data_IF_312998830123
#
_entry.id   IF_312998830123
#
_cell.length_a   1.000
_cell.length_b   1.000
_cell.length_c   1.000
_cell.angle_alpha   90.00
_cell.angle_beta   90.00
_cell.angle_gamma   90.00
#
_symmetry.space_group_name_H-M   'P 1'
#
loop_
_entity.id
_entity.type
_entity.pdbx_description
1 polymer ?
#
# COMPACT_ATOMS: atom_id res chain seq x y z
N UNK A 1 7.68 0.15 -21.13
CA UNK A 1 9.10 -0.04 -20.80
C UNK A 1 10.10 -0.12 -22.04
N UNK A 2 9.45 -1.44 -22.65
CA UNK A 2 10.54 -2.20 -23.98
C UNK A 2 10.88 -1.04 -24.88
N UNK A 3 10.00 -0.24 -25.26
CA UNK A 3 9.81 0.54 -26.66
C UNK A 3 10.35 1.86 -26.50
N UNK A 4 10.20 2.21 -24.22
CA UNK A 4 11.77 3.17 -24.31
C UNK A 4 12.73 2.99 -24.13
N UNK A 5 13.10 1.67 -23.86
CA UNK A 5 14.57 1.83 -23.72
C UNK A 5 15.16 1.73 -25.33
N UNK A 6 14.26 0.72 -26.10
CA UNK A 6 14.68 0.52 -27.92
C UNK A 6 14.75 2.01 -28.11
N UNK A 7 13.91 3.10 -27.80
CA UNK A 7 14.27 4.08 -28.35
C UNK A 7 15.47 5.06 -28.14
N UNK A 8 15.23 4.77 -26.38
CA UNK A 8 17.13 5.10 -25.88
C UNK A 8 18.39 4.82 -26.57
N UNK A 9 18.11 3.43 -27.00
CA UNK A 9 19.66 2.52 -27.42
C UNK A 9 20.14 3.22 -29.11
N UNK A 10 18.21 3.36 -29.33
CA UNK A 10 18.86 4.22 -31.05
C UNK A 10 19.13 5.30 -30.98
N UNK A 11 18.86 6.36 -30.37
CA UNK A 11 19.37 7.53 -29.92
C UNK A 11 20.46 7.36 -29.43
N UNK A 12 20.88 6.96 -28.30
CA UNK A 12 22.45 6.22 -27.95
C UNK A 12 23.20 6.39 -29.60
N UNK A 13 22.78 5.13 -30.14
CA UNK A 13 23.50 4.83 -31.50
C UNK A 13 23.77 5.88 -32.18
N UNK A 14 22.65 6.42 -32.59
CA UNK A 14 23.11 8.27 -33.63
C UNK A 14 24.00 9.31 -32.66
N UNK A 15 23.48 9.28 -31.64
CA UNK A 15 23.72 10.85 -30.81
C UNK A 15 25.56 10.42 -30.38
N UNK A 16 25.88 9.34 -29.45
CA UNK A 16 27.08 9.42 -28.90
C UNK A 16 27.88 8.13 -30.36
N UNK A 17 27.75 7.73 -31.41
CA UNK A 17 28.76 7.32 -32.13
C UNK A 17 29.54 8.50 -32.86
N UNK A 18 30.84 8.05 -32.12
CA UNK A 18 31.48 8.94 -33.32
C UNK A 18 31.74 9.22 -34.45
N UNK A 19 31.98 10.73 -35.05
CA UNK A 19 31.97 10.95 -36.30
C UNK A 19 32.57 9.92 -37.84
N UNK A 20 33.49 9.33 -36.76
CA UNK A 20 34.50 9.02 -37.87
C UNK A 20 33.91 7.39 -38.22
N UNK A 21 32.68 7.01 -37.24
CA UNK A 21 32.36 5.77 -37.26
C UNK A 21 31.26 6.20 -38.38
N UNK A 22 30.67 6.58 -38.13
CA UNK A 22 29.45 7.31 -38.50
C UNK A 22 29.94 7.40 -40.27
N UNK A 23 30.59 8.27 -40.68
CA UNK A 23 31.75 8.29 -42.32
C UNK A 23 31.84 6.94 -42.24
N UNK A 24 32.40 5.73 -41.68
CA UNK A 24 33.02 4.34 -42.02
C UNK A 24 31.88 3.60 -42.57
N UNK A 25 30.90 3.60 -41.70
CA UNK A 25 29.46 3.01 -42.13
C UNK A 25 28.76 3.34 -43.56
N UNK A 26 28.88 4.79 -44.12
CA UNK A 26 28.55 5.58 -44.85
C UNK A 26 29.13 4.95 -46.41
N UNK A 27 30.50 5.11 -45.94
CA UNK A 27 31.63 4.74 -46.97
C UNK A 27 31.00 3.60 -47.19
N UNK A 28 31.29 2.50 -46.24
CA UNK A 28 30.70 0.97 -46.80
C UNK A 28 29.11 0.71 -47.43
N UNK A 29 28.21 1.37 -46.97
CA UNK A 29 27.19 1.42 -47.69
C UNK A 29 26.83 1.93 -49.21
N UNK A 30 27.95 3.00 -49.39
CA UNK A 30 27.88 3.97 -51.09
C UNK A 30 29.10 2.53 -51.62
N UNK A 31 29.70 1.98 -51.17
CA UNK A 31 30.58 0.87 -51.53
C UNK A 31 31.87 1.70 -51.89
N UNK A 32 32.38 2.55 -51.12
CA UNK A 32 33.37 3.15 -50.90
C UNK A 32 34.33 2.11 -50.02
N UNK A 33 35.51 1.61 -50.25
CA UNK A 33 36.59 1.16 -49.50
C UNK A 33 37.12 1.74 -48.46
N UNK A 34 36.87 1.31 -47.00
CA UNK A 34 37.30 2.50 -46.01
C UNK A 34 39.06 2.91 -45.98
N UNK A 35 39.85 3.73 -46.23
CA UNK A 35 40.75 4.06 -46.48
C UNK A 35 41.66 3.97 -45.08
N UNK A 36 41.49 3.81 -43.88
CA UNK A 36 41.52 3.50 -42.43
C UNK A 36 42.70 4.42 -41.71
N UNK A 37 41.97 5.70 -42.43
CA UNK A 37 42.63 7.37 -41.59
C UNK A 37 41.42 7.61 -40.69
N UNK A 38 41.39 6.79 -39.35
CA UNK A 38 40.49 7.04 -38.16
C UNK A 38 40.88 8.13 -37.56
N UNK A 39 39.99 9.24 -37.41
CA UNK A 39 40.14 10.18 -36.44
C UNK A 39 40.15 9.52 -34.83
N UNK A 40 41.33 9.98 -34.06
CA UNK A 40 41.08 9.64 -32.36
C UNK A 40 39.38 9.41 -31.87
N UNK A 41 39.39 8.13 -31.17
CA UNK A 41 37.97 8.13 -30.46
C UNK A 41 37.65 9.36 -29.97
N UNK A 42 38.60 9.90 -29.44
CA UNK A 42 38.23 11.26 -28.53
C UNK A 42 39.03 12.55 -28.91
N UNK A 43 38.14 13.56 -30.07
CA UNK A 43 39.02 14.86 -30.60
C UNK A 43 38.18 15.89 -30.01
N UNK A 44 39.10 16.96 -29.59
CA UNK A 44 38.59 18.10 -29.29
C UNK A 44 37.17 18.28 -30.11
N UNK A 45 36.16 18.34 -29.93
CA UNK A 45 35.17 19.17 -31.14
C UNK A 45 34.93 20.80 -31.16
N UNK A 46 33.78 21.89 -31.75
CA UNK A 46 33.62 22.73 -31.99
C UNK A 46 32.84 23.38 -30.70
N UNK A 47 33.09 24.05 -30.19
CA UNK A 47 31.83 24.59 -29.17
C UNK A 47 31.17 26.07 -30.11
N UNK A 48 29.36 26.13 -30.11
CA UNK A 48 28.98 26.79 -30.67
C UNK A 48 28.71 27.48 -29.36
N UNK A 49 28.53 28.95 -29.05
CA UNK A 49 27.65 29.69 -27.98
C UNK A 49 26.90 30.69 -28.72
N UNK A 50 26.24 30.74 -30.09
CA UNK A 50 25.76 32.10 -30.62
C UNK A 50 24.37 31.34 -30.53
N UNK A 51 23.50 31.77 -29.77
CA UNK A 51 22.16 31.05 -29.68
C UNK A 51 20.90 31.68 -30.62
N UNK A 52 20.39 30.97 -31.22
CA UNK A 52 18.84 30.69 -32.48
C UNK A 52 20.22 30.62 -33.68
N UNK A 53 21.08 30.42 -33.88
CA UNK A 53 22.12 30.16 -35.02
C UNK A 53 21.28 28.99 -36.09
N UNK A 54 20.74 27.85 -35.80
CA UNK A 54 19.69 26.95 -36.16
C UNK A 54 18.22 27.14 -36.43
N UNK A 55 18.03 28.14 -35.97
CA UNK A 55 16.30 28.79 -36.20
C UNK A 55 16.30 28.83 -37.61
N UNK A 56 17.31 29.07 -38.56
CA UNK A 56 16.94 29.39 -39.91
C UNK A 56 16.73 27.88 -40.84
N UNK A 57 16.92 26.75 -40.34
CA UNK A 57 17.16 25.61 -40.73
C UNK A 57 15.90 24.61 -39.94
N UNK A 58 14.73 24.92 -40.97
CA UNK A 58 13.79 24.15 -40.29
C UNK A 58 14.05 22.33 -40.05
N UNK A 59 14.48 22.02 -40.90
CA UNK A 59 15.14 20.12 -40.76
C UNK A 59 15.57 19.64 -39.48
N UNK A 60 16.36 20.77 -39.03
CA UNK A 60 17.43 20.78 -37.93
C UNK A 60 16.26 21.04 -36.44
N UNK A 61 15.66 22.00 -36.95
CA UNK A 61 14.37 22.76 -35.87
C UNK A 61 13.66 21.53 -35.34
N UNK A 62 12.71 20.94 -36.21
CA UNK A 62 11.72 19.74 -35.78
C UNK A 62 12.48 18.33 -36.26
N UNK A 63 13.70 17.92 -36.38
CA UNK A 63 14.47 16.87 -36.21
C UNK A 63 14.78 17.00 -34.24
N UNK A 64 15.56 18.26 -33.70
CA UNK A 64 15.60 18.21 -32.19
C UNK A 64 14.19 18.13 -31.73
N UNK A 65 13.30 18.63 -31.82
CA UNK A 65 12.09 18.67 -31.46
C UNK A 65 11.62 17.52 -30.90
N UNK A 66 11.04 16.79 -32.15
CA UNK A 66 10.76 15.33 -32.56
C UNK A 66 11.51 14.39 -31.71
N UNK A 67 12.73 14.42 -31.56
CA UNK A 67 13.54 13.09 -31.13
C UNK A 67 13.72 13.43 -29.52
N UNK A 68 13.43 14.36 -28.92
CA UNK A 68 13.54 14.71 -27.32
C UNK A 68 12.30 14.69 -26.78
N UNK A 69 11.04 14.89 -27.37
CA UNK A 69 9.26 14.75 -27.36
C UNK A 69 9.08 13.36 -26.07
N UNK A 70 9.74 12.00 -27.07
CA UNK A 70 9.65 10.86 -25.52
C UNK A 70 10.48 10.90 -24.46
N UNK A 71 10.95 11.58 -24.42
CA UNK A 71 12.32 11.74 -23.03
C UNK A 71 11.14 12.77 -22.27
N UNK A 72 10.04 13.59 -22.37
CA UNK A 72 8.72 14.19 -21.56
C UNK A 72 8.28 13.08 -21.73
N UNK A 73 7.71 12.80 -22.55
CA UNK A 73 6.29 12.29 -22.65
C UNK A 73 6.36 10.66 -21.60
N UNK A 74 7.09 9.72 -21.68
CA UNK A 74 7.35 8.66 -21.53
C UNK A 74 7.30 8.64 -19.48
N UNK A 75 8.69 9.74 -19.08
CA UNK A 75 8.23 9.81 -17.61
C UNK A 75 6.97 10.43 -17.24
N UNK A 76 6.61 10.68 -17.75
CA UNK A 76 4.89 11.46 -17.89
C UNK A 76 4.12 10.12 -17.57
N UNK A 77 4.26 9.38 -18.54
CA UNK A 77 3.64 8.27 -18.50
C UNK A 77 3.98 7.18 -17.62
N UNK A 78 5.14 6.73 -17.31
CA UNK A 78 5.38 5.67 -16.33
C UNK A 78 5.68 6.36 -14.93
N UNK A 79 5.87 7.21 -14.63
CA UNK A 79 5.80 7.91 -13.28
C UNK A 79 5.07 8.92 -12.75
N UNK A 80 4.67 7.99 -11.89
CA UNK A 80 3.14 9.24 -11.06
C UNK A 80 3.13 9.79 -10.11
N UNK A 81 3.04 11.28 -10.66
CA UNK A 81 3.23 12.12 -9.86
C UNK A 81 4.55 12.78 -10.76
N UNK A 82 5.09 12.61 -11.77
CA UNK A 82 5.97 13.47 -12.72
C UNK A 82 5.58 14.91 -13.11
N UNK A 83 6.41 15.74 -12.79
CA UNK A 83 5.73 17.38 -12.70
C UNK A 83 6.30 18.02 -14.03
N UNK A 84 6.00 18.96 -14.74
CA UNK A 84 6.74 19.45 -15.90
C UNK A 84 7.41 19.90 -15.33
N UNK A 85 8.31 20.69 -14.18
CA UNK A 85 9.71 20.58 -14.07
C UNK A 85 10.98 19.53 -13.96
N UNK A 86 10.06 18.54 -13.28
CA UNK A 86 10.85 17.14 -13.48
C UNK A 86 11.38 16.80 -14.83
N UNK A 87 10.04 16.60 -15.50
CA UNK A 87 10.16 16.08 -17.20
C UNK A 87 11.20 17.68 -17.91
N UNK A 88 11.02 18.68 -18.38
CA UNK A 88 12.16 19.73 -17.98
C UNK A 88 13.62 19.52 -18.12
N UNK A 89 13.73 19.06 -16.46
CA UNK A 89 15.38 18.68 -15.79
C UNK A 89 15.39 17.96 -15.90
N UNK A 90 14.83 16.50 -16.25
CA UNK A 90 15.02 15.35 -16.96
C UNK A 90 15.70 15.66 -18.48
N UNK A 91 14.52 16.17 -19.11
CA UNK A 91 15.51 16.89 -20.70
C UNK A 91 16.65 17.40 -20.89
N UNK A 92 16.88 18.49 -19.49
CA UNK A 92 18.16 19.39 -19.84
C UNK A 92 18.81 18.27 -19.32
N UNK A 93 19.12 17.26 -18.28
CA UNK A 93 20.43 16.75 -17.97
C UNK A 93 20.85 15.32 -18.99
N UNK A 94 19.60 15.23 -20.17
CA UNK A 94 19.93 14.43 -21.20
C UNK A 94 20.76 15.22 -22.04
N UNK A 95 19.86 15.74 -22.25
CA UNK A 95 20.70 16.99 -23.95
C UNK A 95 21.93 17.23 -23.27
N UNK A 96 22.31 17.99 -22.00
CA UNK A 96 23.50 18.44 -21.63
C UNK A 96 24.47 17.13 -21.36
N UNK A 97 23.92 15.89 -21.18
CA UNK A 97 25.22 14.75 -21.38
C UNK A 97 25.37 14.01 -22.65
N UNK A 98 24.83 14.86 -23.64
CA UNK A 98 24.57 14.54 -25.29
C UNK A 98 25.74 15.27 -25.31
N UNK A 99 25.87 16.46 -25.33
CA UNK A 99 26.18 17.62 -25.66
C UNK A 99 27.46 17.73 -24.99
N UNK A 100 28.00 17.12 -24.01
CA UNK A 100 29.25 17.30 -23.35
C UNK A 100 29.82 15.74 -24.06
N UNK A 101 29.36 14.82 -23.86
CA UNK A 101 30.07 13.10 -24.96
C UNK A 101 29.97 13.77 -26.05
N UNK A 102 29.55 14.67 -26.94
CA UNK A 102 29.79 14.87 -28.53
C UNK A 102 30.46 15.91 -28.59
N UNK A 103 31.05 16.47 -27.79
CA UNK A 103 32.32 17.36 -27.88
C UNK A 103 33.62 16.43 -27.57
N UNK A 104 33.63 15.44 -26.36
CA UNK A 104 34.66 14.49 -26.71
C UNK A 104 34.96 13.88 -27.44
N UNK A 105 33.94 13.10 -28.45
CA UNK A 105 34.16 12.61 -29.90
C UNK A 105 34.26 13.41 -30.64
N UNK A 106 34.51 14.61 -30.69
CA UNK A 106 35.28 15.45 -31.84
C UNK A 106 33.92 16.01 -32.58
N UNK A 107 32.66 16.12 -32.04
CA UNK A 107 31.33 16.75 -32.70
C UNK A 107 31.52 18.18 -32.43
N UNK A 108 30.69 18.83 -32.90
CA UNK A 108 29.80 20.50 -32.20
C UNK A 108 29.10 20.22 -31.15
N UNK A 109 29.58 20.83 -29.84
CA UNK A 109 28.35 21.51 -28.90
C UNK A 109 27.81 22.82 -29.39
N UNK A 110 26.50 22.74 -29.61
CA UNK A 110 25.69 23.57 -29.79
C UNK A 110 24.55 24.05 -28.84
N UNK A 111 24.50 25.42 -28.04
CA UNK A 111 23.60 25.56 -27.52
C UNK A 111 22.13 25.41 -28.41
N UNK A 112 22.06 25.86 -29.37
CA UNK A 112 20.79 25.52 -29.95
C UNK A 112 20.15 24.39 -29.95
N UNK A 113 20.97 23.21 -29.58
CA UNK A 113 20.28 21.82 -29.49
C UNK A 113 20.00 21.82 -27.76
N UNK A 114 20.79 22.20 -27.13
CA UNK A 114 20.56 22.08 -25.46
C UNK A 114 19.11 22.84 -25.32
N UNK A 115 18.23 23.97 -26.41
CA UNK A 115 17.10 24.68 -26.17
C UNK A 115 16.44 23.84 -26.42
N UNK A 116 16.64 23.66 -27.71
CA UNK A 116 15.59 22.54 -28.48
C UNK A 116 14.69 21.11 -28.41
N UNK A 117 16.28 20.75 -27.74
CA UNK A 117 15.84 19.09 -27.26
C UNK A 117 15.15 19.12 -25.76
N UNK A 118 15.58 20.22 -24.91
CA UNK A 118 15.00 20.84 -23.44
C UNK A 118 13.25 20.90 -24.40
N UNK A 119 13.10 22.06 -24.90
CA UNK A 119 11.31 21.95 -25.63
C UNK A 119 10.96 20.94 -26.26
N UNK A 120 11.63 20.35 -26.74
CA UNK A 120 11.13 18.73 -27.63
C UNK A 120 10.76 18.41 -25.88
N UNK A 121 11.17 17.85 -24.62
CA UNK A 121 10.65 17.22 -23.58
C UNK A 121 9.57 18.00 -22.76
N UNK A 122 9.65 19.06 -23.01
CA UNK A 122 8.32 19.96 -22.57
C UNK A 122 7.51 19.50 -23.53
N UNK A 123 7.50 19.98 -24.55
CA UNK A 123 6.29 19.66 -25.47
C UNK A 123 5.79 17.76 -25.60
N UNK A 124 6.20 17.05 -25.03
CA UNK A 124 6.40 15.69 -24.81
C UNK A 124 5.42 15.53 -23.61
N UNK A 125 5.63 16.50 -22.36
CA UNK A 125 5.22 16.27 -21.32
C UNK A 125 3.84 16.65 -21.26
N UNK A 126 3.72 18.09 -21.54
CA UNK A 126 2.31 18.96 -22.72
C UNK A 126 1.64 17.45 -23.28
N UNK A 127 1.63 16.89 -24.47
CA UNK A 127 1.55 15.82 -24.80
C UNK A 127 1.07 14.81 -24.25
N UNK A 128 1.72 14.56 -23.63
CA UNK A 128 0.77 13.37 -22.46
C UNK A 128 -0.28 13.96 -22.24
N UNK A 129 -0.08 14.71 -21.32
CA UNK A 129 -1.13 15.56 -20.94
C UNK A 129 -2.69 15.74 -21.03
N UNK A 130 -2.44 15.87 -22.71
CA UNK A 130 -3.70 16.45 -23.10
C UNK A 130 -4.32 15.06 -23.78
N UNK A 131 -3.26 14.00 -24.18
CA UNK A 131 -3.84 12.06 -24.19
C UNK A 131 -4.34 11.86 -22.66
N UNK A 132 -3.99 12.14 -21.39
CA UNK A 132 -4.58 11.56 -20.06
C UNK A 132 -5.57 12.68 -20.13
N UNK A 133 -5.99 13.68 -20.39
CA UNK A 133 -7.22 14.75 -20.64
C UNK A 133 -8.29 13.90 -21.69
N UNK A 134 -8.10 13.48 -22.73
CA UNK A 134 -8.43 13.16 -23.55
C UNK A 134 -8.72 11.72 -24.01
N UNK A 135 -8.19 10.85 -23.00
CA UNK A 135 -8.75 9.79 -22.72
C UNK A 135 -9.95 9.68 -22.15
N UNK A 136 -11.32 8.75 -22.43
CA UNK A 136 -12.36 8.30 -22.32
C UNK A 136 -12.09 7.81 -20.30
N UNK A 137 -12.50 8.84 -19.71
CA UNK A 137 -12.16 8.32 -18.24
C UNK A 137 -12.53 6.47 -18.61
N UNK A 138 -11.89 5.79 -18.46
CA UNK A 138 -12.10 4.35 -17.82
C UNK A 138 -12.27 4.32 -16.50
N UNK A 139 -13.10 3.44 -15.89
CA UNK A 139 -13.29 3.72 -14.54
C UNK A 139 -12.73 3.75 -13.85
N UNK A 140 -12.27 4.75 -13.48
CA UNK A 140 -10.91 5.29 -12.29
C UNK A 140 -10.15 6.67 -12.49
N UNK A 141 -10.94 7.65 -13.39
CA UNK A 141 -10.49 9.05 -13.14
C UNK A 141 -11.34 10.13 -12.32
N UNK A 142 -10.31 10.05 -11.33
CA UNK A 142 -10.89 11.36 -10.12
C UNK A 142 -11.30 12.74 -10.81
N UNK A 143 -13.13 12.72 -11.18
CA UNK A 143 -14.00 13.33 -11.34
C UNK A 143 -14.41 14.05 -10.11
N UNK A 144 -13.70 15.24 -9.68
CA UNK A 144 -14.54 15.71 -8.53
C UNK A 144 -16.08 16.46 -9.29
N UNK A 145 -16.76 15.14 -9.07
CA UNK A 145 -18.31 15.83 -9.17
C UNK A 145 -19.08 15.41 -8.14
N UNK A 146 -19.26 16.78 -7.40
CA UNK A 146 -20.58 17.16 -6.52
C UNK A 146 -21.41 16.09 -6.58
N UNK A 147 -21.36 14.71 -6.09
CA UNK A 147 -22.60 13.59 -6.04
C UNK A 147 -23.57 14.49 -5.11
N UNK A 148 -24.73 15.05 -5.29
CA UNK A 148 -25.67 14.81 -4.48
C UNK A 148 -25.75 14.12 -2.97
N UNK A 149 -25.43 15.16 -2.11
CA UNK A 149 -25.44 14.85 -0.76
C UNK A 149 -26.73 14.99 -0.01
N UNK A 150 -27.64 14.14 0.01
CA UNK A 150 -28.35 14.05 0.98
C UNK A 150 -29.29 13.03 1.60
N UNK A 151 -29.01 12.12 0.59
CA UNK A 151 -30.35 10.93 0.59
C UNK A 151 -29.70 9.83 1.54
N UNK A 152 -28.31 9.80 1.10
CA UNK A 152 -27.48 8.60 1.28
C UNK A 152 -26.25 8.49 2.65
N UNK A 153 -26.90 9.29 3.71
CA UNK A 153 -25.85 9.21 5.17
C UNK A 153 -26.91 8.12 5.85
N UNK A 154 -27.41 7.36 5.84
CA UNK A 154 -27.75 6.09 6.35
C UNK A 154 -27.39 5.09 6.15
N UNK A 155 -26.99 4.87 5.19
CA UNK A 155 -26.29 3.93 5.18
C UNK A 155 -24.49 3.66 5.82
N UNK A 156 -24.08 3.34 6.39
CA UNK A 156 -22.36 3.12 6.80
C UNK A 156 -21.32 2.67 5.65
N UNK A 157 -20.83 3.82 5.26
CA UNK A 157 -19.85 3.21 3.90
C UNK A 157 -19.69 1.68 4.20
N UNK A 158 -19.26 1.10 3.49
CA UNK A 158 -18.59 -0.26 3.49
C UNK A 158 -17.06 0.47 3.37
N UNK A 159 -16.24 -0.18 4.04
CA UNK A 159 -14.93 -0.17 3.61
C UNK A 159 -13.93 -1.03 2.80
N UNK A 160 -14.62 -2.22 3.35
CA UNK A 160 -14.24 -3.54 2.70
C UNK A 160 -15.47 -4.45 2.49
N UNK A 161 -14.94 -5.16 1.25
CA UNK A 161 -16.16 -6.18 1.10
C UNK A 161 -15.40 -7.59 0.21
N UNK A 162 -16.20 -8.52 0.70
CA UNK A 162 -15.77 -9.96 0.16
C UNK A 162 -16.77 -10.81 -0.81
N UNK A 163 -16.51 -10.93 -1.82
CA UNK A 163 -17.65 -11.98 -2.64
C UNK A 163 -17.04 -13.00 -3.00
N UNK A 164 -17.73 -14.21 -2.64
CA UNK A 164 -17.30 -15.40 -2.85
C UNK A 164 -15.73 -15.59 -2.79
N UNK A 165 -15.00 -15.33 -1.98
CA UNK A 165 -13.61 -15.16 -1.52
C UNK A 165 -13.16 -16.78 -1.18
N UNK A 166 -12.03 -16.97 -2.05
CA UNK A 166 -11.34 -18.26 -1.48
C UNK A 166 -9.54 -18.15 -2.37
N UNK A 167 -9.30 -18.44 -1.52
CA UNK A 167 -7.63 -18.74 -1.27
C UNK A 167 -7.06 -19.87 -0.95
N UNK A 168 -6.43 -20.68 -2.04
CA UNK A 168 -5.40 -21.98 -1.78
C UNK A 168 -4.06 -21.52 -1.38
N UNK A 169 -3.36 -22.57 -0.54
CA UNK A 169 -1.98 -22.35 -0.45
C UNK A 169 -1.52 -23.27 -1.43
N UNK A 170 -0.46 -22.80 -2.70
CA UNK A 170 0.18 -23.34 -3.47
C UNK A 170 0.89 -25.00 -2.60
N UNK A 171 0.39 -25.79 -3.16
CA UNK A 171 1.40 -27.69 -2.62
C UNK A 171 2.57 -27.80 -3.25
N UNK A 172 3.43 -28.79 -2.68
CA UNK A 172 4.55 -28.59 -3.11
C UNK A 172 4.62 -30.08 -4.16
N UNK A 173 5.34 -30.33 -5.10
CA UNK A 173 5.11 -31.03 -6.17
C UNK A 173 4.55 -32.26 -5.78
N UNK A 174 3.46 -32.64 -6.83
CA UNK A 174 2.54 -33.27 -6.46
C UNK A 174 1.31 -33.64 -5.06
N UNK A 175 1.22 -33.06 -4.67
CA UNK A 175 0.44 -32.70 -3.48
C UNK A 175 -1.20 -31.45 -4.10
N UNK A 176 -2.02 -32.02 -3.27
CA UNK A 176 -3.06 -31.28 -3.78
C UNK A 176 -3.27 -29.47 -3.32
N UNK A 177 -3.58 -28.38 -3.74
CA UNK A 177 -3.46 -27.29 -2.72
C UNK A 177 -4.44 -27.14 -1.74
N UNK A 178 -3.83 -26.55 -0.78
CA UNK A 178 -4.40 -26.65 0.55
C UNK A 178 -5.59 -25.64 0.47
N UNK A 179 -6.89 -25.54 0.63
CA UNK A 179 -7.95 -24.19 0.63
C UNK A 179 -8.20 -24.11 2.17
N UNK A 180 -7.49 -22.42 1.91
CA UNK A 180 -7.49 -22.13 3.56
C UNK A 180 -8.56 -20.87 3.97
N UNK A 181 -9.60 -20.82 2.43
CA UNK A 181 -11.06 -19.90 2.27
C UNK A 181 -12.09 -20.58 1.56
N UNK A 182 -12.69 -20.71 2.03
CA UNK A 182 -13.96 -21.66 1.07
C UNK A 182 -15.52 -20.52 0.74
N UNK A 183 -15.21 -19.31 0.04
CA UNK A 183 -16.28 -18.55 -0.16
C UNK A 183 -16.83 -17.96 0.74
N UNK A 184 -16.02 -16.94 1.15
CA UNK A 184 -16.46 -16.42 2.33
C UNK A 184 -16.83 -14.64 2.04
N UNK A 185 -17.66 -14.27 1.72
CA UNK A 185 -18.79 -13.60 2.14
C UNK A 185 -18.75 -12.25 3.14
N UNK A 186 -17.90 -11.31 3.29
CA UNK A 186 -18.40 -10.34 4.46
C UNK A 186 -18.01 -8.92 3.99
N UNK A 187 -19.05 -7.64 4.60
CA UNK A 187 -18.80 -6.25 4.16
C UNK A 187 -18.18 -6.10 6.18
N UNK A 188 -16.84 -4.99 5.53
CA UNK A 188 -16.85 -4.37 6.87
C UNK A 188 -17.03 -2.79 7.13
N UNK A 189 -17.84 -2.18 7.88
CA UNK A 189 -18.32 -0.47 7.19
C UNK A 189 -17.16 0.05 7.76
N UNK A 190 -17.10 1.66 7.58
CA UNK A 190 -16.35 2.48 7.68
C UNK A 190 -16.59 2.55 9.33
N UNK A 191 -15.52 2.70 10.31
CA UNK A 191 -15.21 3.64 11.30
C UNK A 191 -15.86 2.03 12.48
N UNK A 192 -16.50 1.49 11.93
CA UNK A 192 -16.52 -0.24 12.84
C UNK A 192 -15.42 -0.88 13.21
N UNK A 193 -15.68 -1.34 14.57
CA UNK A 193 -14.53 -2.32 15.24
C UNK A 193 -15.24 -3.78 15.23
N UNK A 194 -14.52 -4.47 14.01
CA UNK A 194 -14.80 -6.28 13.89
C UNK A 194 -14.26 -6.64 14.85
N UNK A 195 -14.05 -7.91 15.28
CA UNK A 195 -13.27 -9.15 15.83
C UNK A 195 -13.91 -10.30 15.08
N UNK A 196 -12.55 -10.61 14.68
CA UNK A 196 -12.67 -12.38 13.99
C UNK A 196 -12.32 -13.32 14.87
N UNK A 197 -13.21 -14.56 14.84
CA UNK A 197 -12.77 -15.56 15.94
C UNK A 197 -12.74 -16.62 14.71
N UNK A 198 -11.99 -17.62 16.28
CA UNK A 198 -11.89 -19.01 15.36
C UNK A 198 -10.77 -19.29 15.92
N UNK A 199 -10.72 -21.11 15.78
CA UNK A 199 -9.67 -21.84 16.16
C UNK A 199 -8.81 -21.72 15.47
N UNK A 200 -7.36 -22.19 15.21
CA UNK A 200 -6.10 -22.24 14.92
C UNK A 200 -6.11 -23.35 13.41
N UNK A 201 -5.58 -22.62 12.28
CA UNK A 201 -6.49 -23.28 11.14
C UNK A 201 -7.74 -23.20 10.37
N UNK A 202 -8.30 -22.32 11.32
CA UNK A 202 -9.60 -22.00 10.01
C UNK A 202 -9.63 -20.51 9.24
N UNK A 203 -8.51 -19.97 8.88
CA UNK A 203 -8.45 -19.35 7.84
C UNK A 203 -8.20 -17.59 7.94
N UNK A 204 -8.47 -17.76 9.30
CA UNK A 204 -8.89 -15.63 10.10
C UNK A 204 -7.24 -15.42 9.69
N UNK A 205 -5.80 -15.62 9.51
CA UNK A 205 -4.92 -15.16 9.17
C UNK A 205 -4.41 -14.57 7.65
N UNK A 206 -5.13 -15.92 6.88
CA UNK A 206 -5.55 -15.69 5.28
C UNK A 206 -6.52 -14.68 4.80
N UNK A 207 -7.21 -14.55 5.58
CA UNK A 207 -8.42 -13.73 5.46
C UNK A 207 -7.92 -12.08 5.91
N UNK A 208 -6.98 -11.95 6.67
CA UNK A 208 -6.15 -10.61 7.05
C UNK A 208 -5.49 -10.92 5.83
N UNK A 209 -5.05 -10.97 5.74
CA UNK A 209 -4.03 -11.14 4.55
C UNK A 209 -4.25 -10.76 3.34
N UNK A 210 -5.68 -11.32 2.54
CA UNK A 210 -6.45 -11.03 1.15
C UNK A 210 -7.03 -9.24 1.81
N UNK A 211 -7.42 -9.04 3.16
CA UNK A 211 -8.32 -7.89 2.97
C UNK A 211 -6.93 -6.96 2.64
N UNK A 212 -6.10 -6.62 2.91
CA UNK A 212 -4.87 -5.76 2.34
C UNK A 212 -4.12 -6.16 1.00
N UNK A 213 -4.83 -7.26 0.24
CA UNK A 213 -3.79 -7.22 -0.74
C UNK A 213 -2.58 -8.25 -0.82
N UNK A 214 -2.21 -8.48 0.53
CA UNK A 214 -0.55 -9.56 0.89
C UNK A 214 -1.21 -10.57 -0.14
N UNK A 215 -2.27 -11.45 0.23
CA UNK A 215 -2.66 -12.59 -0.45
C UNK A 215 -3.50 -11.88 -1.48
N UNK A 216 -3.81 -12.76 -2.59
CA UNK A 216 -4.41 -12.03 -3.89
C UNK A 216 -5.63 -13.63 -3.55
N UNK A 217 -6.66 -13.47 -4.31
CA UNK A 217 -8.17 -14.24 -4.04
C UNK A 217 -7.54 -14.87 -5.07
N UNK A 218 -7.67 -16.59 -5.12
CA UNK A 218 -7.50 -17.47 -6.34
C UNK A 218 -9.29 -17.70 -6.44
N UNK A 219 -9.96 -17.03 -5.79
CA UNK A 219 -11.22 -17.35 -6.87
C UNK A 219 -12.71 -16.28 -5.53
N UNK A 220 -13.23 -15.58 -6.43
CA UNK A 220 -14.13 -14.34 -6.13
C UNK A 220 -13.34 -13.02 -6.22
N UNK A 221 -13.77 -12.24 -4.90
CA UNK A 221 -13.21 -11.11 -5.38
C UNK A 221 -13.13 -9.91 -3.69
N UNK A 222 -11.95 -9.12 -3.59
CA UNK A 222 -12.28 -8.10 -2.09
C UNK A 222 -11.62 -6.99 -2.63
N UNK A 223 -13.20 -5.76 -2.35
CA UNK A 223 -12.75 -4.51 -2.67
C UNK A 223 -12.49 -3.96 -1.36
N UNK A 224 -11.52 -2.78 -1.50
CA UNK A 224 -11.56 -1.92 -0.39
C UNK A 224 -11.46 -0.59 -1.01
N UNK A 225 -12.99 0.05 -0.90
CA UNK A 225 -13.19 1.41 -1.23
C UNK A 225 -13.72 1.40 -2.55
N UNK A 226 -14.36 0.11 -3.13
CA UNK A 226 -14.33 -0.47 -4.41
C UNK A 226 -13.27 -0.62 -5.22
N UNK A 227 -11.84 -0.37 -4.68
CA UNK A 227 -10.70 -0.99 -5.30
C UNK A 227 -10.46 -2.71 -5.42
N UNK A 228 -11.34 -3.43 -6.35
CA UNK A 228 -10.54 -4.80 -6.35
C UNK A 228 -9.15 -5.20 -5.99
N UNK A 229 -8.55 -5.66 -4.97
CA UNK A 229 -7.19 -6.60 -5.01
C UNK A 229 -6.69 -6.94 -5.89
N UNK A 230 -7.37 -7.93 -6.86
CA UNK A 230 -6.80 -8.45 -8.36
C UNK A 230 -6.24 -7.44 -9.57
N UNK A 231 -6.72 -6.25 -8.98
CA UNK A 231 -5.84 -5.17 -9.93
C UNK A 231 -4.54 -4.83 -9.17
N UNK A 232 -3.45 -5.17 -10.08
CA UNK A 232 -2.05 -5.23 -9.11
C UNK A 232 -1.77 -3.65 -9.44
N UNK A 233 -2.36 -2.71 -10.29
CA UNK A 233 -2.09 -1.34 -10.25
C UNK A 233 -2.68 -0.35 -8.71
N UNK A 234 -3.86 -1.24 -8.31
CA UNK A 234 -4.71 -0.56 -7.25
C UNK A 234 -3.61 -0.67 -5.99
N UNK A 235 -2.91 -2.03 -5.92
CA UNK A 235 -2.55 -3.01 -4.53
C UNK A 235 -1.66 -1.77 -3.75
N UNK A 236 -1.22 -0.42 -4.02
CA UNK A 236 -0.35 0.62 -3.61
C UNK A 236 -1.49 1.07 -2.72
N UNK A 237 -2.67 1.43 -3.16
CA UNK A 237 -3.56 2.65 -2.74
C UNK A 237 -4.25 1.78 -1.86
N UNK A 238 -5.00 0.21 -2.06
CA UNK A 238 -5.31 -0.63 -0.77
C UNK A 238 -4.30 -0.43 0.13
N UNK A 239 -3.09 -1.07 -0.16
CA UNK A 239 -2.29 -1.31 1.13
C UNK A 239 -2.41 0.00 2.07
N UNK A 240 -2.30 1.29 1.60
CA UNK A 240 -2.47 2.75 1.91
C UNK A 240 -3.67 3.16 2.96
N UNK A 241 -4.71 2.21 2.27
CA UNK A 241 -6.44 2.54 2.68
C UNK A 241 -6.05 1.22 3.98
N UNK A 242 -6.03 0.06 3.70
CA UNK A 242 -6.01 -1.17 4.47
C UNK A 242 -4.61 -1.32 5.40
N UNK A 243 -4.20 -0.53 6.30
CA UNK A 243 -3.02 -1.50 7.35
C UNK A 243 -2.96 -2.67 7.87
N UNK A 244 -1.75 -3.48 7.95
CA UNK A 244 -1.78 -4.52 8.55
C UNK A 244 -0.81 -4.53 9.46
N UNK A 245 -1.20 -4.85 10.78
CA UNK A 245 -0.18 -5.39 11.97
C UNK A 245 0.01 -7.05 12.14
N UNK A 246 1.28 -7.65 12.03
CA UNK A 246 1.15 -8.90 12.03
C UNK A 246 1.45 -9.61 13.92
N UNK A 247 1.29 -10.65 13.44
CA UNK A 247 1.27 -11.38 15.16
C UNK A 247 2.43 -10.88 15.31
N UNK A 248 3.83 -11.51 15.12
CA UNK A 248 5.31 -10.79 15.90
C UNK A 248 5.80 -9.36 15.12
N UNK A 249 5.43 -8.60 15.81
CA UNK A 249 6.18 -7.49 15.90
C UNK A 249 7.99 -7.74 15.06
N UNK A 250 8.66 -8.30 15.46
CA UNK A 250 9.93 -8.52 15.17
C UNK A 250 9.79 -9.03 13.62
N UNK A 251 9.23 -9.49 13.17
CA UNK A 251 9.07 -9.54 11.65
C UNK A 251 8.37 -8.19 11.18
N UNK A 252 7.71 -7.41 11.56
CA UNK A 252 7.58 -6.04 10.78
C UNK A 252 8.64 -4.49 11.25
N UNK A 253 9.29 -4.79 12.33
CA UNK A 253 10.06 -3.97 12.63
C UNK A 253 11.40 -3.89 12.15
N UNK A 254 11.97 -3.24 11.22
CA UNK A 254 13.19 -3.27 9.87
C UNK A 254 14.05 -2.62 10.33
N UNK A 255 13.66 -1.17 11.33
CA UNK A 255 14.72 -0.02 11.18
C UNK A 255 15.78 -0.51 12.82
N UNK A 256 16.40 0.03 13.10
CA UNK A 256 17.52 0.24 14.41
C UNK A 256 16.86 1.52 15.44
N UNK A 257 16.32 2.40 14.88
CA UNK A 257 15.59 3.25 16.00
C UNK A 257 13.96 3.02 15.60
N UNK A 258 13.61 3.30 16.94
CA UNK A 258 11.87 3.60 16.88
C UNK A 258 11.28 4.37 15.85
N UNK A 259 11.76 5.81 16.03
CA UNK A 259 11.50 6.81 14.86
C UNK A 259 11.55 7.03 13.65
N UNK A 260 12.99 5.97 13.08
CA UNK A 260 13.13 5.84 11.71
C UNK A 260 12.00 4.55 11.65
N UNK A 261 11.73 3.59 11.94
CA UNK A 261 11.20 2.27 11.90
C UNK A 261 9.18 3.32 11.70
N UNK A 262 8.99 3.94 12.30
CA UNK A 262 7.50 4.33 12.08
C UNK A 262 7.91 5.63 11.32
N UNK A 263 9.18 6.05 10.61
CA UNK A 263 9.11 6.98 9.63
C UNK A 263 9.18 6.46 8.12
N UNK A 264 9.69 4.74 8.18
CA UNK A 264 9.98 3.68 6.98
C UNK A 264 8.60 4.03 6.09
N UNK A 265 7.62 3.72 5.91
CA UNK A 265 6.45 3.66 5.74
C UNK A 265 6.10 4.90 4.73
N UNK A 266 5.77 6.41 5.60
CA UNK A 266 5.74 7.48 5.08
C UNK A 266 6.58 7.62 3.72
N UNK A 267 7.74 7.19 4.28
CA UNK A 267 8.70 7.69 3.52
C UNK A 267 8.43 6.84 1.89
N UNK A 268 8.52 5.73 2.24
CA UNK A 268 8.06 4.89 0.58
C UNK A 268 7.11 5.15 0.06
N UNK A 269 6.05 6.30 0.77
CA UNK A 269 4.76 6.85 0.44
C UNK A 269 5.22 8.37 -0.55
N UNK A 270 6.37 8.69 -0.19
CA UNK A 270 6.91 10.08 -0.85
C UNK A 270 6.65 11.15 0.04
N UNK A 271 6.00 11.23 1.11
CA UNK A 271 5.70 12.20 1.52
C UNK A 271 7.03 13.69 2.60
N UNK A 272 6.64 14.45 2.47
CA UNK A 272 7.46 15.13 2.67
C UNK A 272 7.98 15.26 3.87
N UNK A 273 9.53 15.61 4.23
CA UNK A 273 10.12 15.27 5.28
C UNK A 273 9.73 15.80 7.02
N UNK A 274 9.26 16.97 6.76
CA UNK A 274 8.21 17.91 7.77
C UNK A 274 7.55 17.37 8.18
N UNK A 275 6.40 16.50 7.05
CA UNK A 275 4.77 16.10 7.39
C UNK A 275 5.17 14.51 7.88
N UNK A 276 6.37 13.89 7.60
CA UNK A 276 6.98 12.58 7.89
C UNK A 276 7.23 12.86 9.57
N UNK A 277 7.80 13.81 10.05
CA UNK A 277 8.14 13.89 11.35
C UNK A 277 7.49 14.51 12.15
N UNK A 278 5.99 14.92 11.77
CA UNK A 278 4.35 15.64 12.48
C UNK A 278 4.03 14.21 12.16
N UNK A 279 3.87 13.18 11.38
CA UNK A 279 3.21 11.22 11.47
C UNK A 279 3.42 10.60 12.50
N UNK A 280 5.19 10.43 12.65
CA UNK A 280 6.04 9.98 13.36
C UNK A 280 5.78 10.58 15.19
N UNK A 281 5.53 11.65 14.83
CA UNK A 281 5.29 12.36 16.19
C UNK A 281 3.67 11.71 16.70
N UNK A 282 2.77 12.26 15.91
CA UNK A 282 1.27 11.61 16.31
C UNK A 282 0.90 10.51 16.07
N UNK A 283 2.08 9.57 15.50
CA UNK A 283 1.45 7.87 15.59
C UNK A 283 2.43 7.75 16.96
N UNK A 284 3.50 7.76 17.31
CA UNK A 284 4.03 7.66 18.68
C UNK A 284 3.47 8.02 19.82
N UNK A 285 2.42 9.16 19.68
CA UNK A 285 1.59 9.79 20.64
C UNK A 285 0.73 8.90 20.80
N UNK A 286 -0.09 8.72 19.78
CA UNK A 286 -1.21 8.09 19.62
C UNK A 286 -1.36 6.74 20.49
N UNK A 287 0.30 5.64 20.62
CA UNK A 287 -0.11 4.40 20.96
C UNK A 287 1.16 4.65 22.46
N UNK A 288 1.47 5.98 23.30
CA UNK A 288 2.00 6.03 24.11
C UNK A 288 3.49 5.78 24.32
N UNK A 289 4.05 5.70 23.10
CA UNK A 289 5.62 5.41 23.15
C UNK A 289 6.50 6.82 22.43
N UNK A 290 5.72 8.16 22.56
CA UNK A 290 6.38 9.10 22.37
C UNK A 290 8.32 9.05 23.11
N UNK A 291 7.97 9.09 24.37
CA UNK A 291 9.41 8.79 25.17
C UNK A 291 10.52 8.01 24.31
N UNK A 292 10.24 6.81 23.86
CA UNK A 292 10.82 5.66 23.52
C UNK A 292 11.32 5.87 21.97
N UNK A 293 10.96 6.73 20.97
CA UNK A 293 11.15 7.47 19.89
C UNK A 293 12.84 7.25 19.55
N UNK A 294 13.43 7.51 19.91
CA UNK A 294 15.22 7.17 19.94
C UNK A 294 15.70 6.16 20.43
N UNK A 295 14.61 5.05 20.38
CA UNK A 295 15.72 3.69 21.04
C UNK A 295 15.69 3.24 20.30
N UNK A 296 16.73 1.73 20.36
CA UNK A 296 16.57 0.92 19.59
C UNK A 296 15.60 -0.46 19.83
N UNK A 297 14.64 -1.09 19.17
CA UNK A 297 13.65 -1.33 19.15
C UNK A 297 13.90 -3.11 19.83
N UNK A 298 14.90 -3.22 19.97
CA UNK A 298 15.53 -4.87 20.32
C UNK A 298 15.53 -4.55 22.14
N UNK A 299 15.68 -3.17 22.54
CA UNK A 299 15.74 -2.70 24.19
C UNK A 299 14.29 -3.20 24.42
N UNK A 300 13.40 -2.84 23.37
CA UNK A 300 11.84 -3.08 24.20
C UNK A 300 11.49 -4.25 24.34
N UNK A 301 10.15 -4.33 25.23
CA UNK A 301 9.48 -5.39 25.60
C UNK A 301 8.09 -5.85 24.26
N UNK A 302 7.89 -6.78 24.28
CA UNK A 302 7.14 -7.68 23.37
C UNK A 302 5.72 -6.21 23.33
N UNK A 303 4.96 -5.80 24.08
CA UNK A 303 3.87 -5.20 24.60
C UNK A 303 4.10 -3.54 23.57
N UNK A 304 5.78 -2.93 24.12
CA UNK A 304 6.19 -1.87 23.19
C UNK A 304 6.77 -1.75 21.64
N UNK A 305 7.03 -3.32 21.58
CA UNK A 305 7.14 -3.30 20.22
C UNK A 305 5.89 -3.71 19.34
N UNK A 306 5.13 -4.66 19.66
CA UNK A 306 3.91 -4.36 19.12
C UNK A 306 3.38 -2.68 19.18
N UNK A 307 3.46 -2.17 19.63
CA UNK A 307 3.01 -0.61 19.80
C UNK A 307 3.29 0.06 19.13
N UNK A 308 4.66 0.05 19.13
CA UNK A 308 5.68 0.33 17.99
C UNK A 308 5.44 0.01 16.23
N UNK A 309 4.96 -1.78 16.31
CA UNK A 309 4.21 -1.73 14.85
C UNK A 309 3.34 -1.26 14.55
N UNK A 310 2.44 -1.18 15.58
CA UNK A 310 1.01 -0.13 15.11
C UNK A 310 1.27 1.07 14.56
N UNK A 311 2.10 2.04 15.68
CA UNK A 311 2.59 3.36 15.14
C UNK A 311 2.87 3.60 14.09
N UNK A 312 3.88 2.55 13.23
CA UNK A 312 4.67 2.54 11.94
C UNK A 312 3.20 2.44 10.61
N UNK A 313 1.90 1.58 11.03
CA UNK A 313 1.06 1.60 10.30
C UNK A 313 -0.10 2.65 10.40
N UNK A 314 -0.23 3.41 11.40
CA UNK A 314 -0.51 4.86 12.02
C UNK A 314 0.04 5.97 10.71
N UNK A 315 1.13 5.75 11.28
CA UNK A 315 2.18 7.02 10.21
C UNK A 315 1.91 7.22 8.66
N UNK A 316 1.34 6.05 8.06
CA UNK A 316 0.56 6.10 6.83
C UNK A 316 -0.59 6.28 6.76
N UNK A 317 -1.32 7.09 7.82
CA UNK A 317 -2.65 7.61 8.16
C UNK A 317 -3.89 6.41 7.45
N UNK A 318 -3.90 5.26 7.47
CA UNK A 318 -4.89 4.32 6.95
C UNK A 318 -6.37 4.87 7.51
N UNK A 319 -7.59 4.30 6.86
CA UNK A 319 -8.90 4.33 6.81
C UNK A 319 -9.21 2.96 7.71
N UNK A 320 -8.33 1.97 7.84
CA UNK A 320 -9.02 0.78 8.34
C UNK A 320 -7.27 0.16 8.71
N UNK A 321 -7.49 -0.74 9.39
CA UNK A 321 -6.06 -1.32 10.32
C UNK A 321 -6.64 -2.96 11.04
N UNK A 322 -6.43 -4.20 9.96
CA UNK A 322 -6.14 -5.13 9.87
C UNK A 322 -5.17 -5.45 11.35
N UNK A 323 -5.37 -6.60 12.26
CA UNK A 323 -4.49 -7.11 13.66
C UNK A 323 -4.96 -8.42 13.48
N UNK A 324 -3.43 -9.57 12.94
CA UNK A 324 -3.56 -10.43 12.75
C UNK A 324 -2.91 -10.99 14.17
N UNK A 325 -3.78 -11.43 15.18
CA UNK A 325 -3.16 -11.94 16.66
C UNK A 325 -1.95 -10.78 17.03
N UNK A 326 -1.93 -9.27 16.74
CA UNK A 326 -1.15 -8.65 17.50
C UNK A 326 -1.19 -8.71 18.94
N UNK A 327 -2.12 -9.40 19.90
CA UNK A 327 -1.88 -9.77 21.40
C UNK A 327 -1.88 -10.60 21.76
N UNK A 328 -1.54 -11.65 20.53
CA UNK A 328 -1.06 -12.99 21.08
C UNK A 328 0.08 -13.94 21.87
N UNK A 329 1.37 -13.00 21.34
CA UNK A 329 2.51 -12.76 22.12
C UNK A 329 2.45 -12.02 23.13
N UNK A 330 1.56 -11.16 24.12
CA UNK A 330 1.73 -10.50 25.10
C UNK A 330 1.28 -10.75 26.31
N UNK A 331 1.94 -10.58 27.43
CA UNK A 331 1.64 -10.17 29.07
C UNK A 331 0.28 -10.38 29.06
N UNK A 332 -0.72 -10.09 29.97
CA UNK A 332 -2.10 -9.87 30.31
C UNK A 332 -2.30 -7.95 30.43
N UNK A 333 -0.54 -7.08 30.82
CA UNK A 333 -0.74 -5.34 31.06
C UNK A 333 -0.68 -5.14 29.65
N UNK A 334 0.35 -5.79 28.54
CA UNK A 334 0.86 -5.26 28.02
C UNK A 334 -0.58 -5.16 26.61
N UNK A 335 -0.98 -6.49 26.82
CA UNK A 335 -2.80 -6.64 26.02
C UNK A 335 -3.00 -5.58 26.14
N UNK A 336 -3.84 -5.15 27.58
CA UNK A 336 -4.57 -4.00 27.72
C UNK A 336 -4.40 -2.91 27.24
N UNK A 337 -2.95 -2.77 27.19
CA UNK A 337 -2.39 -1.22 26.63
C UNK A 337 -2.64 -1.16 24.78
N UNK A 338 -2.38 -2.33 24.53
CA UNK A 338 -2.02 -2.16 23.24
C UNK A 338 -3.89 -2.45 22.64
N UNK A 339 -4.96 -3.12 23.44
CA UNK A 339 -5.99 -2.64 23.12
C UNK A 339 -6.45 -1.67 23.39
N UNK A 340 -6.40 -0.94 24.94
CA UNK A 340 -6.79 0.63 25.03
C UNK A 340 -6.03 1.54 23.83
N UNK A 341 -5.11 1.26 23.30
CA UNK A 341 -4.62 2.11 22.18
C UNK A 341 -5.59 1.78 20.89
N UNK A 342 -5.65 0.03 20.34
CA UNK A 342 -6.82 0.03 19.07
C UNK A 342 -8.08 1.00 19.70
N UNK A 343 -8.89 0.66 20.24
CA UNK A 343 -10.28 1.13 20.85
C UNK A 343 -10.02 2.86 21.22
N UNK A 344 -9.10 3.11 21.07
CA UNK A 344 -8.78 4.72 21.31
C UNK A 344 -9.23 5.88 20.09
N UNK A 345 -7.92 4.52 19.29
CA UNK A 345 -7.56 4.92 17.64
C UNK A 345 -9.14 4.91 17.22
N UNK A 346 -9.88 3.78 17.27
CA UNK A 346 -11.23 3.58 16.83
C UNK A 346 -12.10 4.88 17.21
N UNK A 347 -12.46 5.23 18.04
CA UNK A 347 -13.36 5.96 19.38
C UNK A 347 -13.02 7.34 18.44
N UNK A 348 -12.05 7.99 18.81
CA UNK A 348 -11.50 9.19 18.68
C UNK A 348 -10.92 9.44 17.61
N UNK A 349 -10.34 8.65 16.73
CA UNK A 349 -10.26 8.78 15.06
C UNK A 349 -11.26 8.29 14.36
N UNK A 350 -11.62 7.80 14.67
CA UNK A 350 -12.84 6.71 13.20
C UNK A 350 -12.35 6.25 12.96
N UNK A 351 -11.16 5.00 12.99
CA UNK A 351 -10.22 4.36 12.44
C UNK A 351 -11.33 3.47 12.16
N UNK A 352 -11.49 2.32 11.01
CA UNK A 352 -12.10 1.31 11.22
C UNK A 352 -11.05 0.42 11.69
N UNK A 353 -11.43 -0.80 12.63
CA UNK A 353 -10.82 -1.74 13.17
C UNK A 353 -11.20 -3.12 12.91
N UNK A 354 -10.35 -4.29 12.34
CA UNK A 354 -10.63 -5.31 12.24
C UNK A 354 -9.40 -6.04 13.07
N UNK A 355 -10.01 -6.91 14.05
CA UNK A 355 -8.95 -7.37 15.03
C UNK A 355 -9.42 -9.15 14.93
N UNK A 356 -7.91 -9.64 14.61
CA UNK A 356 -8.10 -11.41 14.67
C UNK A 356 -7.37 -11.68 15.76
N UNK A 357 -8.37 -12.52 16.55
CA UNK A 357 -7.67 -13.11 17.89
C UNK A 357 -8.26 -14.31 18.60
N UNK A 358 -7.99 -15.18 19.32
CA UNK A 358 -8.47 -16.41 19.46
C UNK A 358 -8.96 -16.35 21.10
N UNK A 359 -9.07 -14.93 21.68
CA UNK A 359 -9.08 -14.58 22.99
C UNK A 359 -10.52 -14.32 22.83
N UNK A 360 -11.65 -14.47 23.57
CA UNK A 360 -12.66 -14.03 23.33
C UNK A 360 -13.43 -13.00 24.56
N UNK A 361 -12.06 -12.62 25.02
CA UNK A 361 -13.12 -11.35 26.27
C UNK A 361 -12.31 -10.03 25.16
N UNK A 362 -11.45 -10.15 24.15
CA UNK A 362 -11.04 -8.93 23.05
C UNK A 362 -12.20 -8.54 22.40
N UNK A 363 -13.38 -9.61 22.43
CA UNK A 363 -14.81 -9.48 21.39
C UNK A 363 -15.57 -8.61 22.03
N UNK A 364 -15.52 -8.17 23.41
CA UNK A 364 -16.75 -7.85 24.38
C UNK A 364 -17.19 -6.60 24.13
N UNK A 365 -15.77 -5.59 23.74
CA UNK A 365 -16.36 -4.33 23.18
C UNK A 365 -16.73 -4.16 21.84
N UNK A 366 -16.44 -5.26 20.96
CA UNK A 366 -16.60 -5.30 19.43
C UNK A 366 -18.11 -4.83 19.37
N UNK A 367 -18.26 -3.82 18.04
CA UNK A 367 -19.74 -3.68 17.22
C UNK A 367 -20.23 -5.07 16.61
N UNK A 368 -19.46 -5.85 16.15
CA UNK A 368 -19.15 -7.03 15.61
C UNK A 368 -18.47 -8.00 15.52
N UNK A 369 -19.23 -9.50 15.78
CA UNK A 369 -17.98 -10.63 16.06
C UNK A 369 -18.68 -11.72 14.50
N UNK A 370 -17.26 -12.15 13.47
CA UNK A 370 -17.55 -13.27 12.99
C UNK A 370 -16.38 -14.20 13.40
N UNK A 371 -17.52 -14.75 13.02
CA UNK A 371 -16.74 -16.53 13.47
C UNK A 371 -16.42 -17.20 12.61
N UNK A 372 -15.09 -17.47 12.58
CA UNK A 372 -14.49 -18.59 11.57
C UNK A 372 -14.39 -20.00 11.51
N UNK A 373 -15.05 -20.87 11.08
CA UNK A 373 -15.03 -22.68 11.30
C UNK A 373 -14.53 -23.21 9.75
N UNK A 374 -14.14 -24.04 9.83
CA UNK A 374 -13.59 -25.05 8.31
C UNK A 374 -13.66 -23.99 7.18
N UNK A 375 -12.50 -23.03 7.45
CA UNK A 375 -12.18 -21.92 6.25
C UNK A 375 -13.49 -21.05 5.79
N UNK A 376 -14.46 -21.24 6.61
CA UNK A 376 -15.73 -19.92 6.03
C UNK A 376 -16.25 -19.20 7.23
N UNK A 377 -16.86 -18.36 7.07
CA UNK A 377 -17.97 -17.40 7.59
C UNK A 377 -18.92 -18.12 8.52
N UNK A 378 -19.60 -18.52 9.70
CA UNK A 378 -20.32 -19.39 10.39
C UNK A 378 -21.36 -18.47 11.20
N UNK A 379 -20.69 -17.49 11.66
CA UNK A 379 -21.28 -16.39 12.29
C UNK A 379 -21.11 -15.28 12.08
N UNK A 380 -22.18 -14.28 12.07
CA UNK A 380 -21.77 -12.76 11.58
C UNK A 380 -22.69 -12.00 12.22
N UNK A 381 -22.40 -11.64 13.59
CA UNK A 381 -23.77 -10.70 14.58
C UNK A 381 -22.98 -10.02 16.06
N UNK A 382 -23.89 -9.07 16.21
CA UNK A 382 -23.66 -8.47 17.65
C UNK A 382 -22.70 -9.84 18.68
N UNK A 383 -21.70 -9.17 19.64
CA UNK A 383 -21.38 -9.85 20.44
C UNK A 383 -22.38 -10.70 21.52
N UNK A 384 -23.02 -10.15 21.68
CA UNK A 384 -24.18 -10.74 22.78
C UNK A 384 -24.74 -11.88 21.94
N UNK A 385 -25.26 -11.79 20.73
CA UNK A 385 -25.54 -12.92 20.07
C UNK A 385 -24.92 -14.41 19.55
N UNK A 386 -23.76 -13.68 19.51
CA UNK A 386 -22.77 -14.66 19.29
C UNK A 386 -22.00 -15.81 20.98
N UNK A 387 -21.82 -15.10 21.85
CA UNK A 387 -21.69 -15.44 23.18
C UNK A 387 -22.75 -15.95 23.69
N UNK A 388 -23.77 -16.01 23.10
CA UNK A 388 -25.27 -16.85 23.73
C UNK A 388 -25.30 -18.20 23.46
N UNK A 389 -24.55 -18.43 22.17
CA UNK A 389 -24.36 -19.92 21.47
C UNK A 389 -23.47 -20.22 22.47
N UNK A 390 -23.29 -20.94 23.27
CA UNK A 390 -22.58 -21.31 24.39
C UNK A 390 -22.02 -22.76 23.80
N UNK A 391 -23.14 -23.65 23.80
CA UNK A 391 -22.89 -25.10 23.03
C UNK A 391 -22.51 -25.03 21.44
N UNK A 392 -22.99 -24.33 21.08
CA UNK A 392 -22.23 -24.26 19.31
C UNK A 392 -21.23 -23.84 19.56
N UNK A 393 -20.42 -22.91 20.20
CA UNK A 393 -19.17 -22.10 20.04
C UNK A 393 -17.85 -23.48 20.72
N UNK A 394 -18.84 -23.63 21.86
CA UNK A 394 -17.67 -25.02 22.26
C UNK A 394 -17.51 -26.69 21.33
N UNK A 395 -18.57 -27.06 20.50
CA UNK A 395 -18.56 -27.70 19.20
C UNK A 395 -17.66 -27.43 18.48
N UNK A 396 -17.52 -26.10 17.90
CA UNK A 396 -16.34 -25.81 16.88
C UNK A 396 -14.94 -25.73 17.65
N UNK A 397 -14.76 -26.47 19.28
CA UNK A 397 -13.72 -25.94 19.53
C UNK A 397 -13.01 -24.45 20.19
N UNK A 398 -14.04 -23.50 20.31
CA UNK A 398 -14.42 -21.86 20.64
C UNK A 398 -14.39 -21.60 22.39
N UNK A 399 -14.06 -20.93 23.06
CA UNK A 399 -14.31 -20.97 24.65
C UNK A 399 -15.38 -20.05 24.07
N UNK A 400 -16.32 -19.15 25.54
CA UNK A 400 -16.15 -18.04 25.73
C UNK A 400 -16.05 -17.26 26.63
N UNK A 401 -16.72 -16.27 26.95
CA UNK A 401 -16.15 -15.04 27.88
C UNK A 401 -16.02 -15.53 29.15
N UNK A 402 -15.20 -15.50 29.81
CA UNK A 402 -15.64 -16.01 31.61
C UNK A 402 -16.48 -15.44 32.09
N UNK A 403 -17.82 -14.52 32.06
CA UNK A 403 -18.05 -14.19 32.51
C UNK A 403 -19.62 -14.84 31.75
N UNK A 404 -19.55 -15.17 30.44
CA UNK A 404 -20.53 -15.87 29.65
C UNK A 404 -20.72 -17.75 30.63
N UNK A 405 -19.25 -18.13 30.29
CA UNK A 405 -18.73 -19.47 31.29
C UNK A 405 -19.68 -19.50 32.81
N UNK A 406 -19.11 -18.64 33.70
CA UNK A 406 -19.64 -18.62 34.63
C UNK A 406 -21.43 -18.99 34.80
N UNK A 407 -21.87 -17.72 33.66
CA UNK A 407 -23.65 -17.03 33.89
C UNK A 407 -23.97 -18.91 33.28
N UNK A 408 -23.59 -19.46 32.64
CA UNK A 408 -23.73 -21.07 31.89
C UNK A 408 -23.80 -22.28 33.09
N UNK A 409 -22.63 -21.89 33.41
CA UNK A 409 -22.48 -23.24 34.98
C UNK A 409 -23.60 -22.64 36.02
N UNK A 410 -23.92 -21.40 36.35
CA UNK A 410 -24.84 -21.34 37.21
C UNK A 410 -26.43 -21.01 36.56
N UNK A 411 -26.14 -21.22 35.23
CA UNK A 411 -27.83 -21.79 34.96
C UNK A 411 -28.09 -23.12 34.54
N UNK A 412 -26.83 -24.15 34.34
CA UNK A 412 -26.75 -25.52 34.48
C UNK A 412 -27.29 -26.35 35.99
N UNK A 413 -27.12 -25.36 36.74
CA UNK A 413 -26.96 -25.36 38.46
C UNK A 413 -28.62 -24.93 38.69
N UNK A 414 -29.49 -24.30 38.38
CA UNK A 414 -30.24 -24.37 38.26
C UNK A 414 -30.54 -22.71 38.71
N UNK A 415 -29.86 -21.76 38.63
CA UNK A 415 -30.00 -20.37 38.93
C UNK A 415 -30.56 -19.67 37.66
N UNK A 416 -31.74 -18.74 37.74
CA UNK A 416 -32.31 -17.99 36.32
C UNK A 416 -31.17 -17.14 35.79
N UNK A 417 -30.10 -16.91 35.36
CA UNK A 417 -29.55 -16.05 34.95
C UNK A 417 -29.46 -16.24 33.09
N UNK A 418 -29.18 -14.77 32.84
CA UNK A 418 -29.06 -14.23 31.61
C UNK A 418 -27.85 -14.25 31.07
N UNK A 419 -27.53 -15.07 30.00
CA UNK A 419 -26.15 -15.17 28.95
C UNK A 419 -25.94 -14.19 28.30
N UNK A 420 -26.45 -12.82 28.43
CA UNK A 420 -26.23 -11.61 27.65
C UNK A 420 -24.99 -10.70 28.07
N UNK A 421 -24.81 -11.08 29.62
CA UNK A 421 -23.93 -9.76 30.48
C UNK A 421 -22.11 -10.64 29.82
N UNK A 422 -22.05 -9.45 29.55
CA UNK A 422 -20.55 -9.63 28.84
C UNK A 422 -19.18 -9.21 29.89
N UNK A 423 -19.78 -8.04 30.58
CA UNK A 423 -18.85 -7.49 31.45
C UNK A 423 -19.02 -7.80 32.83
N UNK A 424 -17.60 -8.13 33.83
CA UNK A 424 -17.49 -8.30 34.76
C UNK A 424 -18.78 -7.83 35.90
N UNK A 425 -19.27 -6.19 35.38
CA UNK A 425 -20.15 -5.69 36.77
C UNK A 425 -21.86 -6.49 35.85
N UNK A 426 -22.04 -6.57 34.79
CA UNK A 426 -23.25 -6.90 34.34
C UNK A 426 -23.35 -8.46 34.58
N UNK A 427 -22.51 -9.38 34.57
CA UNK A 427 -22.12 -10.78 35.58
C UNK A 427 -22.51 -10.81 36.74
N UNK A 428 -21.91 -9.28 37.45
CA UNK A 428 -22.51 -9.27 38.83
C UNK A 428 -23.81 -9.02 39.28
N UNK A 429 -24.26 -8.32 38.87
CA UNK A 429 -25.38 -7.31 38.47
C UNK A 429 -26.74 -8.58 38.18
N UNK A 430 -26.60 -9.55 37.16
CA UNK A 430 -27.35 -10.41 36.85
C UNK A 430 -27.78 -11.55 37.92
N UNK A 431 -26.16 -12.06 38.22
CA UNK A 431 -26.23 -13.02 39.52
C UNK A 431 -27.39 -12.57 40.84
N UNK A 432 -26.65 -11.39 41.13
CA UNK A 432 -27.08 -10.34 42.14
C UNK A 432 -28.41 -10.51 42.49
N UNK A 433 -29.72 -9.81 41.36
CA UNK A 433 -30.56 -10.10 40.49
C UNK A 433 -31.00 -11.38 40.56
N UNK A 434 -30.53 -12.58 40.60
CA UNK A 434 -31.10 -13.93 40.77
C UNK A 434 -31.46 -14.41 41.90
N UNK A 435 -30.29 -14.49 42.20
CA UNK A 435 -29.89 -14.44 44.02
C UNK A 435 -30.84 -14.00 45.26
N UNK A 436 -31.77 -12.59 44.70
CA UNK A 436 -32.57 -11.56 45.62
C UNK A 436 -34.12 -12.53 45.35
N UNK A 437 -34.02 -13.02 44.16
CA UNK A 437 -35.48 -13.60 44.17
C UNK A 437 -35.88 -14.68 44.80
#
# INVERSE_FOLDING_TARGET
>A
MALFWMFCGGMALVTLTPRWVVQALADLLQGCGWNGEGNPFFAPGTVNLVPFRTLGDGYILAGNLIMFLPFGFFPALLWRGCTWKRALAAGLCVTGFIECWQLLVGRAFDIDDLWLNTLGAFCGFWSWCLLDRAAPAGPGGSGSGKYKTDEMRTAMAEIIRTENLQYAYPADEGAEPVLALKGVDLTIEQGSFVVVLGHNGSGKSTLAKTLNGVLLPCGGHVYVEGMDTLDEHLLLAIRRTVGMVFQNPDNQIVANVVEEDVAFAPENLGVSSREIRQRVDDALAAVGMGEFARHAPHLLSGGQKQRIAIAGVLAMEPECIVLDEATAMLDPVGRREVLSAVHRLNREKGITVVLITHHMNEAEDADRVVVMDDVKVIMDCAPRQVFTQVERLRSMGLTVPDTVDLLDRLRKDGLDVPLTALTVEECADAILAAVSK
#
